data_IF_971840843626
#
_entry.id   IF_971840843626
#
_cell.length_a   1.000
_cell.length_b   1.000
_cell.length_c   1.000
_cell.angle_alpha   90.00
_cell.angle_beta   90.00
_cell.angle_gamma   90.00
#
_symmetry.space_group_name_H-M   'P 1'
#
loop_
_entity.id
_entity.type
_entity.pdbx_description
1 polymer ?
#
# COMPACT_ATOMS: atom_id res chain seq x y z
N UNK A 1 40.33 24.67 -36.10
CA UNK A 1 39.56 23.26 -35.69
C UNK A 1 39.90 22.94 -34.16
N UNK A 2 40.60 23.69 -33.49
CA UNK A 2 40.68 22.86 -32.15
C UNK A 2 39.55 23.18 -31.18
N UNK A 3 38.91 24.47 -31.67
CA UNK A 3 37.58 25.17 -30.38
C UNK A 3 36.32 24.06 -30.80
N UNK A 4 36.26 23.79 -32.20
CA UNK A 4 35.50 22.92 -32.32
C UNK A 4 35.15 21.78 -31.89
N UNK A 5 36.33 20.97 -31.98
CA UNK A 5 36.55 19.34 -30.84
C UNK A 5 36.69 19.63 -30.03
N UNK A 6 36.76 20.96 -29.02
CA UNK A 6 36.23 21.47 -27.53
C UNK A 6 34.97 21.54 -27.51
N UNK A 7 34.01 22.01 -27.83
CA UNK A 7 32.98 22.16 -27.80
C UNK A 7 31.74 20.68 -28.12
N UNK A 8 32.50 19.68 -29.08
CA UNK A 8 31.63 18.63 -28.79
C UNK A 8 31.93 18.02 -27.77
N UNK A 9 33.39 17.72 -26.81
CA UNK A 9 34.18 17.01 -26.01
C UNK A 9 33.24 17.44 -25.01
N UNK A 10 32.97 18.35 -24.61
CA UNK A 10 31.85 19.38 -23.66
C UNK A 10 30.44 18.94 -23.66
N UNK A 11 29.99 18.66 -24.59
CA UNK A 11 29.00 18.09 -25.22
C UNK A 11 28.42 17.06 -24.49
N UNK A 12 29.25 15.81 -25.08
CA UNK A 12 29.66 14.60 -24.71
C UNK A 12 29.84 14.41 -23.02
N UNK A 13 29.95 14.90 -23.21
CA UNK A 13 30.53 15.24 -21.04
C UNK A 13 29.03 15.57 -20.65
N UNK A 14 28.56 16.59 -21.13
CA UNK A 14 27.34 16.56 -20.37
C UNK A 14 26.51 15.95 -20.36
N UNK A 15 26.05 14.82 -21.40
CA UNK A 15 25.08 14.12 -21.97
C UNK A 15 25.60 12.80 -21.16
N UNK A 16 26.76 12.63 -20.60
CA UNK A 16 27.40 11.18 -19.56
C UNK A 16 26.89 12.04 -18.45
N UNK A 17 27.00 13.09 -17.86
CA UNK A 17 26.81 13.34 -16.36
C UNK A 17 25.41 13.88 -16.34
N UNK A 18 25.02 14.14 -17.09
CA UNK A 18 23.14 13.79 -17.37
C UNK A 18 22.54 12.73 -17.11
N UNK A 19 23.57 11.51 -17.87
CA UNK A 19 22.50 9.98 -17.65
C UNK A 19 23.32 9.41 -16.51
N UNK A 20 24.45 9.89 -15.67
CA UNK A 20 24.57 9.34 -15.13
C UNK A 20 23.55 9.64 -13.62
N UNK A 21 23.54 10.89 -13.37
CA UNK A 21 22.68 11.93 -12.60
C UNK A 21 21.10 10.83 -12.46
N UNK A 22 20.88 10.92 -13.68
CA UNK A 22 19.58 10.06 -14.58
C UNK A 22 19.30 8.35 -13.14
N UNK A 23 20.26 8.35 -13.77
CA UNK A 23 20.62 6.73 -12.92
C UNK A 23 20.91 6.17 -11.74
N UNK A 24 21.80 7.49 -11.43
CA UNK A 24 22.41 7.44 -9.86
C UNK A 24 21.41 7.96 -8.87
N UNK A 25 20.10 8.44 -9.36
CA UNK A 25 18.96 9.31 -8.43
C UNK A 25 18.88 7.94 -7.20
N UNK A 26 18.77 8.32 -6.16
CA UNK A 26 18.03 8.08 -4.86
C UNK A 26 16.78 7.37 -5.15
N UNK A 27 16.52 6.47 -4.86
CA UNK A 27 14.76 5.32 -5.40
C UNK A 27 14.38 6.51 -4.06
N UNK A 28 12.96 6.01 -4.10
CA UNK A 28 11.73 6.83 -3.49
C UNK A 28 11.82 5.71 -2.23
N UNK A 29 11.99 6.28 -0.85
CA UNK A 29 11.67 6.04 0.23
C UNK A 29 10.56 5.34 0.61
N UNK A 30 10.35 4.45 1.40
CA UNK A 30 9.28 3.34 1.07
C UNK A 30 8.10 3.99 2.24
N UNK A 31 7.30 3.76 1.55
CA UNK A 31 5.50 4.54 2.26
C UNK A 31 6.08 3.92 3.79
N UNK A 32 5.47 5.02 4.78
CA UNK A 32 5.23 4.65 5.85
C UNK A 32 3.76 3.50 6.26
N UNK A 33 4.18 2.59 7.34
CA UNK A 33 3.31 2.16 7.79
C UNK A 33 1.84 2.71 8.25
N UNK A 34 0.68 1.92 7.52
CA UNK A 34 -0.70 2.34 7.44
C UNK A 34 -1.48 2.12 8.82
N UNK A 35 -1.88 3.15 9.30
CA UNK A 35 -2.91 3.54 11.02
C UNK A 35 -4.43 2.78 11.01
N UNK A 36 -4.66 2.09 11.18
CA UNK A 36 -6.17 1.80 11.27
C UNK A 36 -6.54 3.36 11.66
N UNK A 37 -8.41 3.58 11.15
CA UNK A 37 -8.91 3.98 11.32
C UNK A 37 -9.60 3.64 12.89
N UNK A 38 -9.75 4.35 13.63
CA UNK A 38 -10.57 3.95 14.68
C UNK A 38 -12.10 3.84 14.78
N UNK A 39 -12.14 2.31 15.43
CA UNK A 39 -13.83 2.00 15.12
C UNK A 39 -14.73 2.79 15.61
N UNK A 40 -15.45 4.26 15.69
CA UNK A 40 -16.48 4.51 16.42
C UNK A 40 -17.66 3.82 16.81
N UNK A 41 -17.65 3.32 18.37
CA UNK A 41 -18.60 2.72 18.64
C UNK A 41 -20.21 3.28 17.84
N UNK A 42 -20.62 2.81 17.45
CA UNK A 42 -21.89 3.32 17.10
C UNK A 42 -22.81 3.07 17.88
N UNK A 43 -23.13 3.63 18.73
CA UNK A 43 -23.90 2.96 20.28
C UNK A 43 -25.29 3.01 19.84
N UNK A 44 -25.97 3.16 18.65
CA UNK A 44 -27.10 2.54 18.75
C UNK A 44 -27.71 1.51 18.22
N UNK A 45 -26.77 0.44 17.76
CA UNK A 45 -27.24 -0.75 17.92
C UNK A 45 -26.80 -1.69 18.89
N UNK A 46 -26.14 -0.76 20.17
CA UNK A 46 -25.81 -1.40 21.36
C UNK A 46 -26.90 -1.87 22.48
N UNK A 47 -27.69 -3.12 22.03
CA UNK A 47 -28.68 -3.97 22.89
C UNK A 47 -27.70 -3.75 24.68
N UNK A 48 -28.38 -3.18 25.13
CA UNK A 48 -27.44 -2.79 26.36
C UNK A 48 -26.66 -3.93 27.20
N UNK A 49 -26.27 -5.12 26.70
CA UNK A 49 -25.41 -6.52 27.38
C UNK A 49 -24.25 -6.95 26.15
N UNK A 50 -24.17 -5.78 24.89
CA UNK A 50 -23.11 -6.32 23.85
C UNK A 50 -21.73 -5.85 24.47
N UNK A 51 -20.87 -7.38 24.90
CA UNK A 51 -19.59 -6.76 25.63
C UNK A 51 -18.74 -7.13 24.20
N UNK A 52 -18.36 -6.03 23.84
CA UNK A 52 -17.75 -5.36 22.88
C UNK A 52 -16.06 -5.60 22.67
N UNK A 53 -15.26 -6.10 22.55
CA UNK A 53 -14.08 -6.50 22.52
C UNK A 53 -13.34 -6.23 20.73
N UNK A 54 -12.10 -4.84 21.05
CA UNK A 54 -11.85 -4.49 19.91
C UNK A 54 -10.36 -5.03 19.80
N UNK A 55 -10.11 -5.46 18.46
CA UNK A 55 -9.03 -6.10 18.07
C UNK A 55 -8.82 -5.31 16.72
N UNK A 56 -6.98 -4.81 16.85
CA UNK A 56 -6.38 -4.14 15.53
C UNK A 56 -6.16 -5.30 15.05
N UNK A 57 -6.27 -4.82 13.59
CA UNK A 57 -5.17 -6.01 12.60
C UNK A 57 -3.59 -5.53 12.78
N UNK A 58 -2.97 -6.83 13.31
CA UNK A 58 -1.25 -6.88 13.22
C UNK A 58 -1.07 -6.59 11.97
N UNK A 59 -0.07 -4.96 10.92
CA UNK A 59 0.15 -5.57 9.68
C UNK A 59 1.48 -6.43 10.11
N UNK A 60 2.17 -6.47 10.69
CA UNK A 60 3.43 -7.63 10.79
C UNK A 60 3.37 -9.04 10.28
N UNK A 61 1.94 -9.20 10.69
CA UNK A 61 0.95 -10.94 10.87
C UNK A 61 0.25 -11.07 9.82
N UNK A 62 -0.27 -10.10 9.05
CA UNK A 62 -1.37 -10.14 8.00
C UNK A 62 -0.72 -9.88 6.47
N UNK A 63 -1.68 -9.97 5.62
CA UNK A 63 -1.41 -10.14 4.38
C UNK A 63 -3.00 -9.81 3.71
N UNK A 64 -3.00 -8.49 2.69
CA UNK A 64 -4.27 -8.49 1.58
C UNK A 64 -3.70 -8.83 0.26
N UNK A 65 -4.53 -9.76 -0.60
CA UNK A 65 -4.67 -10.18 -1.69
C UNK A 65 -5.70 -10.35 -2.42
N UNK A 66 -5.23 -10.08 -3.83
CA UNK A 66 -6.42 -10.36 -5.08
C UNK A 66 -5.54 -11.09 -6.29
N UNK A 67 -7.15 -11.83 -6.85
CA UNK A 67 -6.86 -12.40 -7.68
C UNK A 67 -7.21 -11.47 -8.84
N UNK A 68 -7.08 -11.33 -9.94
CA UNK A 68 -7.87 -10.44 -11.22
C UNK A 68 -7.34 -11.74 -12.60
N UNK A 69 -8.53 -11.72 -13.29
CA UNK A 69 -8.41 -12.71 -14.45
C UNK A 69 -8.69 -11.83 -15.52
N UNK A 70 -7.82 -11.37 -16.39
CA UNK A 70 -7.66 -10.40 -17.43
C UNK A 70 -7.11 -11.09 -18.83
N UNK A 71 -8.09 -9.90 -19.69
CA UNK A 71 -7.34 -11.08 -21.22
C UNK A 71 -6.53 -9.45 -21.49
N UNK A 72 -4.69 -9.81 -20.79
CA UNK A 72 -4.04 -8.75 -21.48
C UNK A 72 -3.52 -9.14 -23.11
N UNK A 73 -3.76 -8.42 -24.05
CA UNK A 73 -3.26 -8.55 -25.07
C UNK A 73 -4.26 -9.83 -26.13
N UNK A 74 -5.03 -10.28 -25.52
CA UNK A 74 -6.00 -11.73 -26.51
C UNK A 74 -5.01 -12.62 -25.83
N UNK A 75 -4.72 -12.99 -24.39
CA UNK A 75 -4.08 -13.59 -24.01
C UNK A 75 -4.65 -13.86 -22.13
N UNK A 76 -5.30 -15.01 -21.94
CA UNK A 76 -5.59 -14.93 -20.51
C UNK A 76 -4.64 -14.58 -19.43
N UNK A 77 -4.71 -14.07 -18.84
CA UNK A 77 -3.73 -13.73 -17.86
C UNK A 77 -4.04 -13.72 -16.51
N UNK A 78 -3.63 -14.30 -15.07
CA UNK A 78 -4.28 -14.12 -14.10
C UNK A 78 -2.91 -12.92 -13.04
N UNK A 79 -3.26 -11.92 -12.96
CA UNK A 79 -2.72 -10.87 -11.95
C UNK A 79 -3.36 -11.36 -10.70
N UNK A 80 -1.85 -11.35 -9.90
CA UNK A 80 -1.70 -11.53 -8.40
C UNK A 80 -1.36 -10.37 -7.87
N UNK A 81 -2.05 -9.86 -6.72
CA UNK A 81 -1.51 -8.67 -5.88
C UNK A 81 -1.18 -9.08 -4.67
N UNK A 82 -0.03 -8.77 -3.97
CA UNK A 82 -0.24 -9.21 -2.33
C UNK A 82 0.72 -7.93 -1.82
N UNK A 83 0.10 -7.64 -0.33
CA UNK A 83 0.03 -6.41 0.40
C UNK A 83 0.46 -6.92 1.73
N UNK A 84 1.17 -6.37 2.38
CA UNK A 84 0.94 -6.33 4.08
C UNK A 84 1.08 -4.78 4.56
N UNK A 85 0.60 -3.91 3.74
CA UNK A 85 0.18 -2.63 4.28
C UNK A 85 -1.50 -2.80 4.37
N UNK A 86 -1.53 -3.47 5.45
CA UNK A 86 -3.27 -3.70 6.03
C UNK A 86 -3.35 -2.85 7.13
N UNK A 87 -4.29 -2.67 7.92
CA UNK A 87 -4.69 -2.00 8.16
C UNK A 87 -6.17 -2.12 8.76
N UNK A 88 -6.75 -1.86 9.94
CA UNK A 88 -8.27 -1.90 10.64
C UNK A 88 -8.58 -2.45 12.00
N UNK A 89 -9.79 -2.33 12.56
CA UNK A 89 -10.10 -2.59 13.21
C UNK A 89 -11.41 -3.30 13.58
N UNK A 90 -11.70 -4.12 14.50
CA UNK A 90 -12.54 -5.16 14.88
C UNK A 90 -13.27 -5.26 16.22
N UNK A 91 -14.35 -5.27 16.31
CA UNK A 91 -15.22 -5.09 17.68
C UNK A 91 -16.15 -6.31 17.90
N UNK A 92 -15.61 -7.38 18.68
CA UNK A 92 -16.24 -8.71 18.86
C UNK A 92 -16.87 -8.96 19.53
N UNK A 93 -17.91 -9.30 19.73
CA UNK A 93 -18.64 -9.75 21.16
C UNK A 93 -18.64 -11.29 20.78
N UNK A 94 -18.38 -12.03 21.89
CA UNK A 94 -18.09 -13.42 21.67
C UNK A 94 -19.27 -14.03 22.24
N UNK A 95 -20.30 -13.57 22.61
CA UNK A 95 -21.44 -14.12 23.27
C UNK A 95 -22.62 -13.66 22.17
N UNK A 96 -22.42 -12.90 21.34
CA UNK A 96 -23.44 -12.48 20.47
C UNK A 96 -22.39 -12.43 18.63
N UNK A 97 -22.61 -13.14 17.88
CA UNK A 97 -21.50 -12.44 16.71
C UNK A 97 -22.05 -11.68 15.66
N UNK A 98 -23.64 -11.23 16.00
CA UNK A 98 -24.18 -11.05 14.95
C UNK A 98 -24.37 -9.40 15.61
N UNK A 99 -23.69 -9.28 16.68
CA UNK A 99 -23.70 -7.73 17.49
C UNK A 99 -21.94 -7.02 16.89
N UNK A 100 -20.99 -7.91 16.02
CA UNK A 100 -19.92 -7.74 16.01
C UNK A 100 -19.71 -6.54 14.79
N UNK A 101 -18.88 -5.62 15.38
CA UNK A 101 -18.45 -4.00 14.36
C UNK A 101 -17.36 -4.65 13.47
N UNK A 102 -17.77 -4.29 12.21
CA UNK A 102 -15.91 -4.30 11.20
C UNK A 102 -15.83 -2.34 10.95
N UNK A 103 -15.10 -2.24 11.59
CA UNK A 103 -14.62 -1.14 11.06
C UNK A 103 -13.85 -1.11 9.59
N UNK A 104 -13.50 0.03 9.43
CA UNK A 104 -12.96 0.28 7.77
C UNK A 104 -11.60 -0.42 7.86
N UNK A 105 -11.05 -1.46 6.80
CA UNK A 105 -10.05 -1.89 6.29
C UNK A 105 -9.65 -0.97 5.38
N UNK A 106 -8.85 -0.51 5.72
CA UNK A 106 -7.72 0.10 4.88
C UNK A 106 -6.47 -0.58 3.82
N UNK A 107 -6.04 -0.32 2.62
CA UNK A 107 -5.21 -1.41 2.30
C UNK A 107 -4.35 -0.34 1.40
N UNK A 108 -3.21 -0.40 0.91
CA UNK A 108 -1.96 0.48 0.08
C UNK A 108 -1.34 -0.38 -0.50
#
# INVERSE_FOLDING_TARGET
MMKRLLWIGAGLLAIIVLGAAYVLRTPETASEPITAVTLASNSEIATTDAELTTFTISQASSQASFSLGEDLRGVRTEVLGVTDQVAGEIAIDPSNLQATLLGTIQIN
#
